data_IF_388723707372
#
_entry.id   IF_388723707372
#
_cell.length_a   1.000
_cell.length_b   1.000
_cell.length_c   1.000
_cell.angle_alpha   90.00
_cell.angle_beta   90.00
_cell.angle_gamma   90.00
#
_symmetry.space_group_name_H-M   'P 1'
#
loop_
_entity.id
_entity.type
_entity.pdbx_description
1 polymer ?
#
# COMPACT_ATOMS: atom_id res chain seq x y z
N UNK A 1 -3.38 -10.21 -25.79
CA UNK A 1 -2.14 -10.31 -25.05
C UNK A 1 -2.77 -11.19 -23.53
N UNK A 2 -1.89 -12.03 -22.81
CA UNK A 2 -2.33 -12.49 -22.00
C UNK A 2 -1.31 -12.25 -20.52
N UNK A 3 -1.71 -11.42 -19.68
CA UNK A 3 -1.07 -11.16 -18.62
C UNK A 3 -1.23 -12.10 -17.12
N UNK A 4 -0.06 -12.99 -16.32
CA UNK A 4 -0.26 -13.22 -15.62
C UNK A 4 -0.14 -12.50 -14.23
N UNK A 5 -0.62 -12.05 -13.33
CA UNK A 5 -0.25 -11.07 -12.30
C UNK A 5 -0.44 -11.87 -11.04
N UNK A 6 0.69 -11.82 -10.41
CA UNK A 6 1.08 -12.78 -8.99
C UNK A 6 1.09 -11.77 -7.57
N UNK A 7 0.37 -12.01 -7.07
CA UNK A 7 0.74 -11.05 -5.57
C UNK A 7 0.06 -11.52 -4.75
N UNK A 8 0.33 -11.14 -3.50
CA UNK A 8 -0.48 -11.80 -1.87
C UNK A 8 -1.81 -10.91 -1.97
N UNK A 9 -2.69 -11.38 -2.07
CA UNK A 9 -3.83 -10.76 -1.21
C UNK A 9 -3.77 -9.80 -0.28
N UNK A 10 -3.98 -8.39 -0.75
CA UNK A 10 -4.07 -7.11 0.21
C UNK A 10 -4.58 -6.16 -0.13
N UNK A 11 -5.98 -6.27 0.86
CA UNK A 11 -7.24 -5.35 0.77
C UNK A 11 -8.02 -4.62 -0.11
N UNK A 12 -7.60 -5.54 -1.43
CA UNK A 12 -8.38 -6.26 -2.37
C UNK A 12 -7.74 -4.93 -3.89
N UNK A 13 -6.70 -4.29 -3.72
CA UNK A 13 -5.83 -4.00 -4.76
C UNK A 13 -5.92 -4.64 -5.94
N UNK A 14 -5.43 -5.80 -5.88
CA UNK A 14 -5.35 -7.33 -6.88
C UNK A 14 -6.24 -7.01 -7.52
N UNK A 15 -7.59 -7.16 -7.12
CA UNK A 15 -8.72 -7.28 -7.99
C UNK A 15 -8.64 -5.68 -8.73
N UNK A 16 -8.33 -4.49 -8.39
CA UNK A 16 -8.38 -3.50 -8.84
C UNK A 16 -7.74 -3.45 -10.29
N UNK A 17 -6.20 -4.03 -9.67
CA UNK A 17 -5.12 -4.06 -10.52
C UNK A 17 -5.52 -5.12 -12.05
N UNK A 18 -6.41 -6.46 -11.15
CA UNK A 18 -6.64 -7.07 -12.28
C UNK A 18 -7.28 -6.23 -13.47
N UNK A 19 -8.78 -5.73 -12.60
CA UNK A 19 -9.86 -5.14 -13.69
C UNK A 19 -9.35 -3.99 -14.50
N UNK A 20 -8.21 -3.35 -13.94
CA UNK A 20 -7.62 -1.93 -14.68
C UNK A 20 -6.87 -2.67 -16.14
N UNK A 21 -6.26 -3.64 -15.69
CA UNK A 21 -5.35 -4.41 -17.04
C UNK A 21 -6.62 -5.18 -17.98
N UNK A 22 -7.58 -5.70 -17.35
CA UNK A 22 -8.42 -6.47 -18.26
C UNK A 22 -9.33 -5.17 -19.06
N UNK A 23 -9.35 -3.68 -18.44
CA UNK A 23 -9.46 -2.59 -19.36
C UNK A 23 -8.64 -2.19 -20.67
N UNK A 24 -7.39 -2.16 -20.18
CA UNK A 24 -6.41 -1.98 -21.00
C UNK A 24 -6.18 -3.15 -22.20
N UNK A 25 -7.27 -3.91 -22.10
CA UNK A 25 -7.63 -5.11 -22.86
C UNK A 25 -6.29 -6.48 -23.03
N UNK A 26 -6.22 -6.81 -21.89
CA UNK A 26 -5.44 -7.66 -20.94
C UNK A 26 -5.90 -8.83 -20.79
N UNK A 27 -5.87 -9.82 -21.54
CA UNK A 27 -6.48 -11.25 -20.57
C UNK A 27 -6.07 -11.73 -19.27
N UNK A 28 -6.11 -11.74 -18.46
CA UNK A 28 -5.66 -11.59 -16.90
C UNK A 28 -5.87 -13.05 -16.56
N UNK A 29 -4.89 -13.45 -15.78
CA UNK A 29 -4.78 -14.53 -15.05
C UNK A 29 -4.44 -13.69 -13.41
N UNK A 30 -4.79 -14.16 -12.45
CA UNK A 30 -4.60 -14.03 -11.10
C UNK A 30 -4.13 -14.88 -10.19
N UNK A 31 -3.01 -15.19 -9.25
CA UNK A 31 -2.34 -16.04 -8.65
C UNK A 31 -1.97 -15.45 -7.48
N UNK A 32 -2.52 -16.11 -6.75
CA UNK A 32 -2.15 -15.68 -5.20
C UNK A 32 -0.60 -16.07 -4.59
N UNK A 33 0.42 -15.18 -4.52
CA UNK A 33 1.49 -16.04 -4.29
C UNK A 33 2.17 -17.00 -3.26
N UNK A 34 0.52 -16.94 -1.95
CA UNK A 34 0.77 -17.68 -0.77
C UNK A 34 -0.07 -18.63 -1.10
N UNK A 35 -0.52 -18.86 -2.38
CA UNK A 35 -1.77 -19.74 -2.33
C UNK A 35 -1.65 -21.45 -1.87
N UNK A 36 -2.81 -21.68 -0.98
CA UNK A 36 -2.80 -23.00 0.06
C UNK A 36 -2.07 -22.90 1.47
N UNK A 37 -1.29 -21.86 1.94
CA UNK A 37 -1.07 -21.78 3.06
C UNK A 37 -1.72 -20.83 4.23
N UNK A 38 -2.17 -21.40 5.12
CA UNK A 38 -2.54 -20.85 6.03
C UNK A 38 -1.73 -20.02 6.88
N UNK A 39 -2.79 -19.45 8.00
CA UNK A 39 -1.94 -18.51 8.72
C UNK A 39 -0.75 -18.55 9.21
N UNK A 40 -0.35 -19.61 9.96
CA UNK A 40 0.80 -19.89 10.75
C UNK A 40 2.10 -20.26 9.05
N UNK A 41 1.66 -20.55 8.15
CA UNK A 41 2.75 -21.05 7.43
C UNK A 41 3.02 -19.47 6.71
N UNK A 42 1.67 -18.80 6.46
CA UNK A 42 1.92 -17.15 5.98
C UNK A 42 3.09 -16.21 7.07
N UNK A 43 2.59 -16.25 7.98
CA UNK A 43 3.45 -16.14 9.33
C UNK A 43 5.09 -16.57 9.12
N UNK A 44 4.81 -17.50 9.18
CA UNK A 44 6.59 -18.10 8.94
C UNK A 44 7.19 -17.59 7.58
N UNK A 45 6.66 -17.70 6.46
CA UNK A 45 7.57 -17.21 5.20
C UNK A 45 7.82 -15.24 5.13
N UNK A 46 6.86 -14.67 6.44
CA UNK A 46 7.46 -13.46 6.70
C UNK A 46 8.45 -13.61 7.30
N UNK A 47 8.64 -14.17 8.21
CA UNK A 47 9.97 -14.41 8.76
C UNK A 47 11.06 -15.02 8.31
N UNK A 48 11.06 -15.29 6.74
CA UNK A 48 12.14 -16.08 6.40
C UNK A 48 12.01 -17.18 6.25
N UNK A 49 11.36 -18.74 7.05
CA UNK A 49 11.22 -19.68 7.39
C UNK A 49 9.95 -20.20 6.44
N UNK A 50 11.06 -20.61 5.25
CA UNK A 50 10.88 -21.35 4.30
C UNK A 50 10.57 -23.43 4.68
N UNK A 51 9.81 -24.07 5.22
CA UNK A 51 10.01 -25.14 5.44
C UNK A 51 9.98 -26.27 4.13
N UNK A 52 10.26 -27.10 3.44
CA UNK A 52 9.91 -28.26 2.62
C UNK A 52 8.99 -28.57 2.33
N UNK A 53 7.99 -28.41 3.35
CA UNK A 53 6.67 -28.95 2.93
C UNK A 53 5.90 -27.60 2.57
N UNK A 54 6.42 -26.38 2.95
CA UNK A 54 5.63 -25.13 2.00
C UNK A 54 6.01 -25.00 1.37
N UNK A 55 7.43 -25.21 0.64
CA UNK A 55 8.04 -24.70 -0.70
C UNK A 55 7.93 -25.85 -1.25
N UNK A 56 7.52 -27.05 -1.32
CA UNK A 56 6.81 -28.35 -2.49
C UNK A 56 5.13 -27.59 -2.12
N UNK A 57 4.17 -27.46 -1.52
CA UNK A 57 2.96 -27.18 -1.30
C UNK A 57 2.75 -26.06 -2.14
N UNK A 58 3.64 -24.85 -2.37
CA UNK A 58 3.29 -23.78 -3.03
C UNK A 58 3.33 -23.98 -4.57
N UNK A 59 4.81 -24.88 -4.82
CA UNK A 59 5.16 -25.52 -6.06
C UNK A 59 4.23 -26.13 -6.77
N UNK A 60 3.69 -26.81 -5.90
CA UNK A 60 2.34 -28.07 -6.19
C UNK A 60 1.07 -26.79 -7.00
N UNK A 61 0.91 -25.93 -5.77
CA UNK A 61 -0.72 -24.90 -6.04
C UNK A 61 -0.19 -24.63 -6.87
N UNK A 62 0.92 -23.63 -7.38
CA UNK A 62 1.25 -22.97 -8.74
C UNK A 62 1.07 -23.73 -10.02
N UNK A 63 2.05 -24.90 -10.21
CA UNK A 63 1.48 -25.60 -10.95
C UNK A 63 0.47 -26.10 -11.70
N UNK A 64 -0.34 -26.79 -10.17
CA UNK A 64 -1.79 -26.91 -10.69
C UNK A 64 -2.68 -25.82 -11.16
N UNK A 65 -2.04 -24.29 -10.81
CA UNK A 65 -3.37 -23.43 -10.86
C UNK A 65 -2.71 -22.66 -12.27
N UNK A 66 -1.77 -22.62 -12.51
CA UNK A 66 -1.40 -22.58 -14.03
C UNK A 66 -1.37 -23.34 -15.44
N UNK A 67 -1.46 -24.70 -14.78
CA UNK A 67 -1.63 -25.73 -16.11
C UNK A 67 -1.00 -25.64 -17.10
N UNK A 68 -1.39 -25.99 -18.48
CA UNK A 68 -0.30 -25.72 -19.39
C UNK A 68 -0.62 -23.97 -20.21
N UNK A 69 -1.41 -23.32 -19.60
CA UNK A 69 -1.28 -21.72 -19.35
C UNK A 69 0.13 -21.08 -19.98
N UNK A 70 0.37 -20.24 -21.15
CA UNK A 70 1.17 -19.43 -21.45
C UNK A 70 0.90 -17.77 -21.52
N UNK A 71 1.75 -17.02 -20.99
CA UNK A 71 1.56 -15.94 -21.13
C UNK A 71 2.28 -14.79 -21.77
N UNK A 72 1.82 -13.75 -22.47
CA UNK A 72 2.95 -12.96 -23.00
C UNK A 72 3.84 -11.87 -21.86
N UNK A 73 3.15 -11.72 -20.38
CA UNK A 73 2.94 -10.46 -19.76
C UNK A 73 3.58 -11.44 -18.16
N UNK A 74 3.91 -11.10 -17.86
CA UNK A 74 4.31 -11.28 -15.70
C UNK A 74 4.37 -10.60 -15.09
N UNK A 75 3.53 -9.70 -14.50
CA UNK A 75 3.32 -8.71 -13.46
C UNK A 75 3.33 -9.18 -12.20
N UNK A 76 4.99 -9.48 -11.51
CA UNK A 76 5.11 -9.92 -9.93
C UNK A 76 4.90 -9.18 -9.07
N UNK A 77 3.94 -8.52 -7.85
CA UNK A 77 4.01 -7.71 -6.84
C UNK A 77 4.27 -8.45 -5.59
N UNK A 78 5.02 -7.54 -5.46
CA UNK A 78 5.77 -7.76 -3.76
C UNK A 78 5.81 -9.23 -3.33
N UNK A 79 6.56 -10.12 -3.90
CA UNK A 79 6.38 -11.95 -4.31
C UNK A 79 7.10 -11.73 -2.42
N UNK A 80 5.61 -12.71 -1.96
CA UNK A 80 6.13 -13.25 -0.53
C UNK A 80 6.67 -14.34 -0.56
N UNK A 81 5.25 -15.65 -1.34
CA UNK A 81 5.75 -17.04 -1.06
C UNK A 81 6.50 -17.51 -2.30
N UNK A 82 7.24 -16.64 -3.23
CA UNK A 82 7.72 -17.42 -4.02
C UNK A 82 9.20 -17.98 -3.73
N UNK A 83 9.61 -19.30 -4.31
CA UNK A 83 11.07 -19.03 -4.32
C UNK A 83 11.57 -19.59 -5.77
N UNK A 84 13.26 -19.41 -6.18
CA UNK A 84 13.54 -19.44 -7.26
C UNK A 84 13.17 -21.02 -8.27
N UNK A 85 12.68 -21.49 -7.57
CA UNK A 85 12.38 -22.27 -7.93
C UNK A 85 10.76 -22.62 -8.97
N UNK A 86 9.99 -21.49 -8.43
CA UNK A 86 8.60 -21.17 -8.48
C UNK A 86 8.71 -20.01 -9.28
N UNK A 87 10.00 -19.29 -9.13
CA UNK A 87 10.18 -17.89 -10.46
C UNK A 87 10.63 -18.70 -11.51
N UNK A 88 11.23 -19.82 -11.71
CA UNK A 88 11.87 -20.43 -13.02
C UNK A 88 10.56 -20.78 -13.53
N UNK A 89 9.98 -22.01 -12.86
CA UNK A 89 8.72 -22.66 -13.83
C UNK A 89 8.08 -21.25 -13.92
N UNK A 90 7.65 -20.35 -13.19
CA UNK A 90 6.72 -19.20 -14.07
C UNK A 90 7.12 -18.77 -15.19
N UNK A 91 9.15 -18.51 -15.58
CA UNK A 91 9.32 -17.53 -16.35
C UNK A 91 9.15 -18.65 -17.52
N UNK A 92 9.16 -19.73 -17.59
CA UNK A 92 9.29 -21.04 -18.48
C UNK A 92 7.92 -20.89 -19.58
N UNK A 93 6.99 -19.93 -19.13
CA UNK A 93 5.66 -20.29 -19.01
C UNK A 93 5.57 -18.47 -19.98
N UNK A 94 6.50 -17.68 -19.74
CA UNK A 94 6.17 -16.14 -20.11
C UNK A 94 7.22 -15.67 -21.62
N UNK A 95 6.91 -15.61 -22.67
CA UNK A 95 7.32 -15.51 -23.48
C UNK A 95 7.87 -13.82 -23.66
N UNK A 96 7.30 -12.79 -23.04
CA UNK A 96 8.05 -11.73 -23.68
C UNK A 96 8.80 -11.01 -22.61
N UNK A 97 7.99 -10.61 -21.30
CA UNK A 97 8.40 -9.95 -20.62
C UNK A 97 7.88 -10.38 -19.23
N UNK A 98 9.18 -10.43 -18.41
CA UNK A 98 8.92 -10.36 -16.42
C UNK A 98 9.58 -8.88 -15.78
N UNK A 99 7.90 -8.55 -14.91
CA UNK A 99 8.32 -7.67 -14.23
C UNK A 99 8.01 -7.30 -12.97
N UNK A 100 8.53 -6.97 -12.06
CA UNK A 100 8.78 -7.01 -10.80
C UNK A 100 8.41 -5.59 -9.95
N UNK A 101 7.37 -5.49 -9.23
CA UNK A 101 6.96 -4.38 -8.54
C UNK A 101 7.13 -4.40 -7.16
N UNK A 102 8.29 -3.74 -6.43
CA UNK A 102 8.36 -4.09 -4.90
C UNK A 102 7.55 -2.86 -4.54
N UNK A 103 6.30 -3.33 -3.84
CA UNK A 103 5.04 -1.96 -3.53
C UNK A 103 5.67 -1.84 -1.98
N UNK A 104 6.46 -3.13 -1.35
CA UNK A 104 7.05 -2.88 0.34
C UNK A 104 8.73 -2.59 0.24
N UNK A 105 9.11 -1.94 1.54
CA UNK A 105 10.43 -1.80 1.56
C UNK A 105 11.10 -2.97 1.26
N UNK A 106 12.29 -3.37 0.47
CA UNK A 106 13.11 -4.23 0.56
C UNK A 106 14.15 -4.41 1.75
N UNK A 107 14.35 -3.15 2.41
CA UNK A 107 14.78 -3.14 4.02
C UNK A 107 14.12 -4.41 4.80
N UNK A 108 13.15 -4.76 4.53
CA UNK A 108 12.43 -5.56 5.91
C UNK A 108 12.29 -6.96 4.92
N UNK A 109 13.07 -7.47 3.87
CA UNK A 109 12.91 -8.63 2.55
C UNK A 109 14.38 -8.95 2.40
N UNK A 110 15.28 -8.87 2.98
CA UNK A 110 16.23 -9.11 2.45
C UNK A 110 16.85 -10.40 1.42
N UNK A 111 15.84 -11.53 1.44
CA UNK A 111 15.76 -12.65 0.59
C UNK A 111 15.04 -12.50 -0.57
N UNK A 112 14.08 -11.44 -0.76
CA UNK A 112 13.42 -10.83 -2.12
C UNK A 112 14.47 -10.63 -3.08
N UNK A 113 16.03 -10.40 -2.91
CA UNK A 113 16.51 -9.39 -3.87
C UNK A 113 17.57 -10.26 -4.58
N UNK A 114 17.68 -11.98 -4.49
CA UNK A 114 18.06 -12.64 -5.53
C UNK A 114 17.05 -13.04 -6.39
N UNK A 115 15.29 -13.26 -6.02
CA UNK A 115 14.54 -13.36 -6.51
C UNK A 115 14.29 -12.05 -7.35
N UNK A 116 14.01 -10.88 -7.55
CA UNK A 116 14.11 -9.96 -8.02
C UNK A 116 14.97 -9.66 -9.41
N UNK A 117 16.10 -10.13 -9.03
CA UNK A 117 17.17 -10.21 -9.83
C UNK A 117 16.52 -11.13 -11.49
N UNK A 118 15.56 -11.87 -11.42
CA UNK A 118 15.67 -12.50 -12.09
C UNK A 118 14.11 -12.16 -13.07
N UNK A 119 13.99 -10.98 -12.82
CA UNK A 119 12.78 -10.04 -13.63
C UNK A 119 13.92 -9.04 -14.88
N UNK A 120 13.09 -8.65 -15.90
CA UNK A 120 13.31 -8.32 -17.22
C UNK A 120 13.57 -6.33 -16.46
N UNK A 121 12.34 -6.84 -16.06
CA UNK A 121 11.71 -5.00 -15.35
C UNK A 121 11.90 -4.99 -13.46
N UNK A 122 12.31 -4.58 -13.23
CA UNK A 122 12.40 -3.94 -11.66
C UNK A 122 11.89 -2.53 -11.07
N UNK A 123 10.90 -2.63 -10.68
CA UNK A 123 10.55 -1.43 -10.09
C UNK A 123 10.03 -1.56 -8.41
N UNK A 124 10.44 -0.09 -7.78
CA UNK A 124 9.78 0.08 -6.84
C UNK A 124 9.42 1.52 -6.27
N UNK A 125 9.01 1.57 -5.31
CA UNK A 125 8.07 2.81 -4.68
C UNK A 125 8.73 3.56 -3.94
N UNK A 126 9.80 2.92 -3.46
CA UNK A 126 10.84 3.23 -2.30
C UNK A 126 11.79 4.16 -3.20
N UNK A 127 12.03 4.91 -2.60
CA UNK A 127 13.27 5.78 -3.41
C UNK A 127 14.80 5.26 -2.85
N UNK A 128 14.91 5.06 -1.60
CA UNK A 128 16.57 3.93 -1.20
C UNK A 128 16.50 2.96 -1.98
N UNK A 129 15.36 2.24 -1.80
CA UNK A 129 15.75 0.66 -2.30
C UNK A 129 15.63 0.77 -3.78
N UNK A 130 15.31 1.83 -4.59
CA UNK A 130 15.74 2.12 -5.99
C UNK A 130 17.07 2.10 -5.95
N UNK A 131 17.42 3.32 -5.38
CA UNK A 131 19.26 3.63 -5.42
C UNK A 131 20.10 2.38 -4.90
N UNK A 132 19.60 1.68 -3.69
CA UNK A 132 20.47 0.63 -3.05
C UNK A 132 20.34 -0.49 -4.06
N UNK A 133 19.73 -0.77 -4.85
CA UNK A 133 19.45 -1.72 -5.66
C UNK A 133 19.66 -2.03 -7.16
N UNK A 134 19.18 -0.53 -7.66
CA UNK A 134 19.26 0.11 -8.90
C UNK A 134 17.62 -1.01 -9.75
N UNK A 135 16.80 0.19 -8.91
CA UNK A 135 15.73 -0.49 -9.16
C UNK A 135 14.96 0.91 -10.18
N UNK A 136 14.14 0.35 -10.74
CA UNK A 136 13.27 1.87 -11.68
C UNK A 136 12.10 2.33 -10.70
N UNK A 137 12.33 3.55 -10.24
CA UNK A 137 11.43 4.18 -9.14
C UNK A 137 10.32 4.48 -9.75
N UNK A 138 9.04 3.82 -9.40
CA UNK A 138 7.55 4.29 -9.53
C UNK A 138 6.57 4.56 -8.67
N UNK A 139 6.44 5.87 -8.57
CA UNK A 139 5.44 5.99 -7.03
C UNK A 139 4.22 4.50 -7.39
N UNK A 140 3.64 4.60 -5.55
CA UNK A 140 2.13 4.65 -6.30
C UNK A 140 0.98 4.88 -6.69
N UNK A 141 -0.34 4.48 -6.53
CA UNK A 141 -1.20 5.14 -7.29
C UNK A 141 -2.26 5.62 -6.57
N UNK A 142 -3.75 5.65 -7.10
CA UNK A 142 -5.15 5.84 -6.60
C UNK A 142 -5.95 5.35 -7.58
N UNK A 143 -6.82 4.23 -7.49
CA UNK A 143 -7.93 4.32 -8.32
C UNK A 143 -8.94 5.23 -8.94
N UNK A 144 -9.34 5.44 -10.14
CA UNK A 144 -10.61 6.42 -10.67
C UNK A 144 -11.93 6.25 -9.11
N UNK A 145 -11.97 5.19 -8.34
CA UNK A 145 -12.82 5.29 -7.45
C UNK A 145 -12.68 6.68 -6.99
N UNK A 146 -11.31 7.09 -6.12
CA UNK A 146 -11.01 7.71 -5.73
C UNK A 146 -11.28 9.20 -6.14
N UNK A 147 -11.59 9.48 -7.03
CA UNK A 147 -11.46 10.98 -8.15
C UNK A 147 -12.79 11.85 -7.59
N UNK A 148 -12.15 12.85 -7.42
CA UNK A 148 -13.28 14.19 -6.69
C UNK A 148 -14.53 13.74 -7.04
N UNK A 149 -15.71 14.22 -6.10
CA UNK A 149 -16.74 14.40 -7.01
C UNK A 149 -17.56 15.20 -5.97
N UNK A 150 -17.73 16.50 -6.19
CA UNK A 150 -18.53 17.34 -6.15
C UNK A 150 -18.29 18.02 -4.18
N UNK A 151 -18.17 19.12 -3.78
CA UNK A 151 -18.12 19.53 -2.29
C UNK A 151 -19.06 19.90 -2.06
N UNK A 152 -19.62 18.99 -0.88
CA UNK A 152 -20.30 19.58 0.40
C UNK A 152 -19.33 19.86 1.27
N UNK A 153 -19.91 20.31 2.41
CA UNK A 153 -19.34 20.89 3.43
C UNK A 153 -18.70 19.82 4.29
N UNK A 154 -17.56 19.69 4.22
CA UNK A 154 -17.00 18.39 4.97
C UNK A 154 -16.72 18.67 6.42
N UNK A 155 -16.78 17.59 7.30
CA UNK A 155 -16.22 18.46 8.54
C UNK A 155 -14.48 18.12 8.91
N UNK A 156 -14.58 19.54 9.20
CA UNK A 156 -13.49 20.20 9.72
C UNK A 156 -12.42 19.23 11.12
N UNK A 157 -13.37 17.89 11.38
CA UNK A 157 -12.07 17.21 11.80
C UNK A 157 -11.21 16.35 11.00
N UNK A 158 -10.04 16.41 11.60
CA UNK A 158 -8.80 15.04 10.88
C UNK A 158 -9.53 14.04 11.09
N UNK A 159 -9.57 12.70 10.09
CA UNK A 159 -9.55 11.47 10.31
C UNK A 159 -8.52 10.66 9.50
N UNK A 160 -8.17 9.76 10.33
CA UNK A 160 -6.94 8.77 9.86
C UNK A 160 -7.51 7.81 9.80
N UNK A 161 -7.18 6.64 8.92
CA UNK A 161 -7.30 4.70 8.56
C UNK A 161 -6.05 4.47 8.27
N UNK A 162 -5.63 3.01 9.00
CA UNK A 162 -5.06 2.28 8.42
C UNK A 162 -4.66 0.76 9.72
N UNK A 163 -3.53 0.32 9.31
CA UNK A 163 -3.21 -0.78 10.59
C UNK A 163 -3.18 -0.19 11.80
N UNK A 164 -3.06 -1.15 12.51
CA UNK A 164 -2.17 -1.03 13.83
C UNK A 164 -0.96 -1.18 13.35
N UNK A 165 0.36 -0.27 13.36
CA UNK A 165 1.43 -0.59 13.47
C UNK A 165 2.42 0.32 13.92
N UNK A 166 3.91 0.44 14.28
CA UNK A 166 4.83 1.02 14.47
C UNK A 166 4.96 2.14 15.36
N UNK A 167 4.59 3.78 15.15
CA UNK A 167 4.45 5.14 16.18
C UNK A 167 2.79 5.53 15.80
N UNK A 168 2.01 4.77 14.81
CA UNK A 168 0.57 5.05 14.54
C UNK A 168 -0.27 5.68 15.36
N UNK A 169 -0.04 5.11 16.81
CA UNK A 169 -0.92 5.22 18.49
C UNK A 169 -0.43 6.59 18.74
N UNK A 170 1.22 6.36 19.26
CA UNK A 170 2.00 7.59 19.85
C UNK A 170 1.63 8.97 18.41
N UNK A 171 1.07 9.04 17.55
CA UNK A 171 1.20 10.36 16.64
C UNK A 171 -0.43 10.82 17.24
N UNK A 172 -1.30 10.09 17.00
CA UNK A 172 -3.12 9.97 17.57
C UNK A 172 -3.00 10.34 19.00
N UNK A 173 -2.11 9.43 19.53
CA UNK A 173 -2.28 10.08 21.26
C UNK A 173 -1.34 11.56 21.09
N UNK A 174 -0.79 11.93 20.60
CA UNK A 174 0.12 12.82 20.86
C UNK A 174 -1.00 14.08 20.33
N UNK A 175 -1.21 13.81 19.36
CA UNK A 175 -2.54 15.02 18.53
C UNK A 175 -3.53 14.95 19.34
N UNK A 176 -4.34 13.95 19.98
CA UNK A 176 -5.37 14.32 21.19
C UNK A 176 -4.66 14.95 22.21
N UNK A 177 -3.96 14.64 22.83
CA UNK A 177 -3.20 15.62 24.02
C UNK A 177 -3.41 17.02 23.71
N UNK A 178 -3.28 17.22 22.48
CA UNK A 178 -2.39 18.79 22.15
C UNK A 178 -4.36 19.29 21.26
N UNK A 179 -5.35 18.78 21.52
CA UNK A 179 -6.83 19.05 21.33
C UNK A 179 -7.00 19.65 20.04
N UNK A 180 -6.26 18.33 19.09
CA UNK A 180 -6.71 18.14 17.84
C UNK A 180 -8.30 17.54 17.76
N UNK A 181 -8.57 17.68 17.07
CA UNK A 181 -10.45 17.06 16.88
C UNK A 181 -10.15 15.62 15.77
N UNK A 182 -9.38 14.64 16.37
CA UNK A 182 -9.54 13.61 15.54
C UNK A 182 -10.12 12.28 15.35
N UNK A 183 -10.69 11.59 14.37
CA UNK A 183 -11.70 10.36 14.34
C UNK A 183 -10.61 9.52 13.99
N UNK A 184 -10.51 8.07 14.08
CA UNK A 184 -9.69 6.99 13.30
C UNK A 184 -10.38 5.75 13.62
N UNK A 185 -10.36 5.12 12.59
CA UNK A 185 -10.12 3.81 12.64
C UNK A 185 -9.28 2.90 12.08
N UNK A 186 -8.93 2.01 12.86
CA UNK A 186 -7.82 0.97 13.04
C UNK A 186 -8.03 -0.32 12.96
N UNK A 187 -7.50 -0.92 11.76
CA UNK A 187 -7.45 -2.05 11.29
C UNK A 187 -6.45 -3.11 12.31
N UNK A 188 -6.94 -3.86 12.91
CA UNK A 188 -6.01 -5.27 13.77
C UNK A 188 -6.18 -6.56 13.05
N UNK A 189 -5.14 -6.85 12.45
CA UNK A 189 -5.58 -8.63 11.99
C UNK A 189 -6.16 -9.90 12.30
N UNK A 190 -6.19 -9.77 13.91
CA UNK A 190 -7.64 -10.67 14.39
C UNK A 190 -7.10 -9.92 16.08
N UNK A 191 -7.70 -10.34 16.87
CA UNK A 191 -7.91 -10.26 18.28
C UNK A 191 -7.11 -10.32 19.17
N UNK A 192 -5.95 -11.79 19.09
CA UNK A 192 -5.15 -11.90 19.85
C UNK A 192 -3.98 -10.88 19.27
N UNK A 193 -3.97 -9.86 18.08
CA UNK A 193 -2.47 -9.50 17.91
C UNK A 193 -3.00 -8.15 18.54
N UNK A 194 -4.24 -7.67 18.71
CA UNK A 194 -4.49 -6.94 19.56
C UNK A 194 -4.62 -6.69 20.73
N UNK A 195 -4.41 -8.03 21.42
CA UNK A 195 -4.63 -8.17 22.90
C UNK A 195 -2.85 -8.35 23.37
N UNK A 196 -2.28 -8.82 22.08
CA UNK A 196 -0.66 -8.65 22.32
C UNK A 196 0.01 -7.13 22.56
N UNK A 197 -0.93 -6.56 21.56
CA UNK A 197 -0.31 -4.97 21.38
C UNK A 197 -0.59 -4.41 22.93
N UNK A 198 -1.91 -4.73 23.06
CA UNK A 198 -2.62 -3.82 24.48
C UNK A 198 -1.64 -4.40 25.32
N UNK A 199 -1.07 -5.58 25.78
CA UNK A 199 -0.36 -6.20 26.71
C UNK A 199 0.98 -5.27 26.59
N UNK A 200 1.76 -4.89 25.74
CA UNK A 200 2.58 -4.42 25.24
C UNK A 200 2.33 -2.93 25.44
N UNK A 201 1.40 -1.97 26.17
CA UNK A 201 1.03 -0.97 25.83
C UNK A 201 1.23 0.04 24.77
N UNK A 202 1.21 -0.46 23.51
CA UNK A 202 0.81 0.16 22.03
C UNK A 202 -0.68 0.69 22.30
N UNK A 203 -1.51 -0.25 22.35
CA UNK A 203 -2.59 0.29 22.29
C UNK A 203 -3.26 -0.12 23.51
N UNK A 204 -3.69 1.70 23.98
CA UNK A 204 -4.75 1.81 25.18
C UNK A 204 -6.23 1.56 25.13
N UNK A 205 -6.72 0.76 26.20
CA UNK A 205 -8.08 -0.01 26.31
C UNK A 205 -9.08 1.03 25.55
N UNK A 206 -8.93 2.42 26.12
CA UNK A 206 -10.34 3.31 25.78
C UNK A 206 -10.02 3.38 23.68
N UNK A 207 -8.85 2.86 23.28
CA UNK A 207 -8.80 2.72 21.87
C UNK A 207 -9.55 1.08 21.43
N UNK A 208 -9.59 0.22 21.85
CA UNK A 208 -10.39 -1.14 21.55
C UNK A 208 -11.98 -0.68 20.60
N UNK A 209 -12.29 0.21 20.87
CA UNK A 209 -13.39 0.86 20.15
C UNK A 209 -13.11 1.19 18.83
N UNK A 210 -11.93 1.61 18.36
CA UNK A 210 -11.87 2.14 17.21
C UNK A 210 -11.13 0.73 16.52
N UNK A 211 -11.17 -0.26 16.73
CA UNK A 211 -10.17 -1.22 16.10
C UNK A 211 -11.09 -2.43 15.29
N UNK A 212 -10.96 -2.40 14.29
CA UNK A 212 -11.84 -3.43 13.84
C UNK A 212 -11.03 -4.65 13.04
N UNK A 213 -11.62 -5.85 12.87
CA UNK A 213 -10.80 -7.01 12.19
C UNK A 213 -11.26 -7.35 10.95
N UNK A 214 -11.85 -6.60 10.40
CA UNK A 214 -12.47 -6.35 8.84
C UNK A 214 -11.65 -5.45 7.66
N UNK A 215 -11.33 -5.90 7.52
CA UNK A 215 -11.19 -4.89 6.27
C UNK A 215 -11.89 -4.05 5.64
N UNK A 216 -11.69 -2.60 5.60
CA UNK A 216 -12.73 -1.58 5.07
C UNK A 216 -12.67 -1.71 3.33
N UNK A 217 -13.81 -1.70 2.43
CA UNK A 217 -13.81 -1.80 1.57
C UNK A 217 -13.24 -0.31 0.81
N UNK A 218 -12.92 -0.18 -0.79
CA UNK A 218 -12.51 0.71 -1.39
C UNK A 218 -13.34 1.96 -1.35
N UNK A 219 -14.66 1.42 -1.50
CA UNK A 219 -15.78 2.56 -1.13
C UNK A 219 -16.21 2.99 -0.04
N UNK A 220 -16.52 2.44 0.96
CA UNK A 220 -16.49 2.89 2.12
C UNK A 220 -15.22 3.24 2.68
N UNK A 221 -14.20 2.91 2.03
CA UNK A 221 -12.80 4.63 2.50
C UNK A 221 -12.95 5.97 1.68
N UNK A 222 -13.86 5.40 0.36
CA UNK A 222 -13.81 6.49 -0.14
C UNK A 222 -15.00 7.72 0.39
N UNK A 223 -16.11 6.93 0.78
CA UNK A 223 -16.98 7.69 1.56
C UNK A 223 -16.54 8.22 2.58
N UNK A 224 -15.63 7.72 3.38
CA UNK A 224 -15.12 8.49 4.49
C UNK A 224 -14.15 9.82 4.16
N UNK A 225 -13.59 9.63 2.89
CA UNK A 225 -12.87 10.45 2.30
C UNK A 225 -13.68 11.39 1.96
N UNK A 226 -15.17 11.70 1.62
CA UNK A 226 -16.12 13.16 1.08
C UNK A 226 -16.41 13.28 2.38
N UNK A 227 -16.35 12.79 3.61
CA UNK A 227 -16.40 12.88 4.93
C UNK A 227 -15.89 14.25 5.71
N UNK A 228 -14.31 13.98 5.69
CA UNK A 228 -13.54 14.84 6.09
C UNK A 228 -12.54 15.90 5.19
N UNK A 229 -12.78 17.25 5.48
CA UNK A 229 -11.52 17.64 4.77
C UNK A 229 -9.86 17.21 5.12
N UNK A 230 -9.73 17.04 6.34
CA UNK A 230 -8.29 16.87 6.39
C UNK A 230 -8.26 15.34 6.34
N UNK A 231 -7.18 14.21 5.99
CA UNK A 231 -6.78 12.85 5.96
C UNK A 231 -5.33 13.34 6.63
N UNK A 232 -5.41 12.23 7.68
CA UNK A 232 -4.02 11.91 8.35
C UNK A 232 -3.17 10.88 7.81
N UNK A 233 -2.07 10.98 7.52
CA UNK A 233 -1.72 9.48 6.80
C UNK A 233 -0.06 8.98 7.15
N UNK A 234 -0.08 8.20 8.17
CA UNK A 234 1.22 7.73 8.85
C UNK A 234 1.82 6.68 8.47
N UNK A 235 2.94 7.09 7.61
CA UNK A 235 3.65 6.11 7.19
C UNK A 235 4.54 5.45 8.30
N UNK A 236 5.66 4.39 7.71
CA UNK A 236 6.17 3.61 8.10
C UNK A 236 7.76 4.88 8.52
N UNK A 237 8.55 4.88 9.77
CA UNK A 237 9.22 5.77 9.82
C UNK A 237 10.30 5.56 8.78
N UNK A 238 10.93 3.88 8.42
CA UNK A 238 11.82 3.29 7.65
C UNK A 238 11.30 3.68 6.32
N UNK A 239 10.35 4.23 5.87
CA UNK A 239 9.41 4.16 4.32
C UNK A 239 10.03 5.54 3.70
N UNK A 240 10.60 5.42 2.45
CA UNK A 240 10.92 6.74 1.99
C UNK A 240 9.54 6.78 1.06
N UNK A 241 9.02 5.80 0.54
CA UNK A 241 8.17 6.01 -0.40
C UNK A 241 6.84 6.63 0.06
N UNK A 242 6.18 7.23 -1.19
CA UNK A 242 4.56 7.57 -0.31
C UNK A 242 3.66 6.38 -0.41
N UNK A 243 2.88 6.63 0.87
CA UNK A 243 1.72 4.98 0.35
C UNK A 243 0.63 5.52 -0.58
N UNK A 244 -0.11 4.43 -0.54
CA UNK A 244 -1.69 4.45 -1.55
C UNK A 244 -2.23 5.78 -0.65
N UNK A 245 -2.56 5.87 0.15
CA UNK A 245 -3.72 6.93 0.41
C UNK A 245 -3.02 8.38 1.10
N UNK A 246 -1.57 8.61 0.35
CA UNK A 246 -1.58 9.93 -0.37
C UNK A 246 -2.27 10.12 -1.44
N UNK A 247 -1.91 8.88 -2.69
CA UNK A 247 -2.30 9.45 -3.70
C UNK A 247 -4.05 9.54 -3.54
N UNK A 248 -4.70 8.43 -2.91
CA UNK A 248 -5.88 8.21 -2.76
C UNK A 248 -6.91 9.58 -1.76
N UNK A 249 -5.87 10.07 -1.10
CA UNK A 249 -6.62 11.52 0.04
C UNK A 249 -6.57 12.49 -1.46
N UNK A 250 -5.53 12.67 -2.13
CA UNK A 250 -5.10 14.13 -2.42
C UNK A 250 -5.98 13.87 -3.93
N UNK A 251 -6.32 12.98 -4.94
CA UNK A 251 -6.74 12.61 -5.52
C UNK A 251 -8.83 12.47 -5.29
N UNK A 252 -9.36 12.49 -3.98
CA UNK A 252 -10.14 12.65 -3.50
C UNK A 252 -10.77 14.23 -3.02
N UNK A 253 -9.79 15.07 -3.44
CA UNK A 253 -9.92 16.64 -3.10
C UNK A 253 -9.40 16.82 -1.30
N UNK A 254 -9.13 15.68 -0.52
CA UNK A 254 -9.03 16.16 0.29
C UNK A 254 -7.59 17.21 0.54
N UNK A 255 -7.24 17.53 1.72
CA UNK A 255 -5.83 17.99 2.39
C UNK A 255 -5.52 16.71 2.98
N UNK A 256 -4.16 16.72 2.96
CA UNK A 256 -3.31 15.84 3.39
C UNK A 256 -2.15 15.91 4.57
N UNK A 257 -2.81 15.65 5.51
CA UNK A 257 -1.25 15.75 6.57
C UNK A 257 -0.73 14.07 6.62
N UNK A 258 0.78 14.55 6.29
CA UNK A 258 1.13 13.49 6.27
C UNK A 258 3.27 13.38 7.05
N UNK A 259 3.15 12.36 7.56
CA UNK A 259 4.34 12.21 8.11
C UNK A 259 5.92 12.31 7.45
N UNK A 260 5.09 11.57 5.81
CA UNK A 260 6.54 11.16 5.03
C UNK A 260 6.86 12.47 4.37
N UNK A 261 8.18 13.23 4.62
CA UNK A 261 8.50 14.28 4.21
C UNK A 261 9.18 14.20 2.90
N UNK A 262 9.37 13.60 2.48
CA UNK A 262 9.47 12.66 0.80
C UNK A 262 8.67 13.64 0.21
N UNK A 263 7.24 13.60 0.04
CA UNK A 263 6.24 14.38 -0.68
C UNK A 263 6.95 15.52 -1.38
N UNK A 264 7.89 16.69 -0.71
CA UNK A 264 8.21 17.88 -1.38
C UNK A 264 8.68 17.37 -2.56
N UNK A 265 9.26 15.99 -3.16
CA UNK A 265 9.80 15.62 -4.28
C UNK A 265 8.82 15.56 -5.30
N UNK A 266 7.75 15.27 -4.98
CA UNK A 266 6.86 15.34 -6.19
C UNK A 266 5.81 16.52 -6.94
N UNK A 267 5.45 16.10 -7.97
CA UNK A 267 5.34 17.05 -8.76
C UNK A 267 3.69 17.83 -8.51
N UNK A 268 3.13 17.12 -8.02
CA UNK A 268 1.84 17.47 -7.30
C UNK A 268 2.26 17.93 -5.72
N UNK A 269 3.13 18.55 -5.14
CA UNK A 269 3.03 19.13 -3.93
C UNK A 269 2.56 20.43 -3.80
N UNK A 270 1.99 20.79 -2.86
CA UNK A 270 1.43 22.23 -2.73
C UNK A 270 1.32 21.97 -1.09
N UNK A 271 1.75 23.18 -0.62
CA UNK A 271 1.75 23.25 0.65
C UNK A 271 0.16 23.89 1.27
N UNK A 272 -0.82 24.30 0.36
CA UNK A 272 -2.20 24.77 0.49
C UNK A 272 -2.67 23.65 1.18
N UNK A 273 -2.42 22.36 0.13
CA UNK A 273 -3.47 20.80 0.17
C UNK A 273 -2.15 19.97 1.26
N UNK A 274 -0.79 20.41 1.36
CA UNK A 274 -0.05 18.99 1.94
C UNK A 274 0.45 19.52 3.50
N UNK A 275 0.23 19.31 4.04
CA UNK A 275 1.11 19.43 5.66
C UNK A 275 1.72 18.16 6.49
N UNK A 276 3.09 18.52 6.57
CA UNK A 276 4.28 17.64 6.79
C UNK A 276 4.45 17.59 8.42
N UNK A 277 3.79 17.07 8.46
CA UNK A 277 4.00 16.66 10.42
C UNK A 277 4.77 16.12 10.66
N UNK A 278 6.05 16.83 11.22
CA UNK A 278 7.65 16.20 11.74
C UNK A 278 7.11 15.15 12.80
N UNK A 279 7.70 14.53 13.39
CA UNK A 279 7.52 13.01 14.27
C UNK A 279 7.86 13.49 15.69
N UNK A 280 8.59 14.63 15.26
CA UNK A 280 9.03 15.44 17.05
C UNK A 280 7.97 16.06 17.68
N UNK A 281 7.12 16.70 16.71
CA UNK A 281 6.20 17.27 16.76
C UNK A 281 6.56 18.96 17.30
N UNK A 282 7.49 19.23 16.54
CA UNK A 282 8.02 20.86 16.51
C UNK A 282 7.18 21.74 16.02
N UNK A 283 6.29 21.53 14.80
CA UNK A 283 4.92 21.68 14.31
C UNK A 283 4.27 22.03 14.17
N UNK A 284 3.36 21.81 15.53
CA UNK A 284 2.50 21.60 16.03
C UNK A 284 1.02 23.12 15.82
N UNK A 285 1.89 23.93 16.29
CA UNK A 285 0.85 25.50 16.12
C UNK A 285 1.49 25.62 14.63
N UNK A 286 1.97 25.42 13.80
CA UNK A 286 1.86 25.40 12.19
C UNK A 286 0.61 24.86 11.22
N UNK A 287 0.55 23.51 12.11
CA UNK A 287 -0.62 22.64 11.95
C UNK A 287 -2.31 23.13 12.66
N UNK A 288 -1.69 23.73 13.31
CA UNK A 288 -3.49 24.29 13.98
C UNK A 288 -3.83 25.53 13.17
N UNK A 289 -2.78 26.09 12.31
CA UNK A 289 -2.67 27.48 11.83
C UNK A 289 -3.70 26.95 9.77
N UNK A 290 -2.34 25.90 9.67
CA UNK A 290 -2.84 25.23 8.36
C UNK A 290 -4.27 25.15 8.20
N UNK A 291 -4.81 23.94 9.77
CA UNK A 291 -6.10 23.43 9.25
C UNK A 291 -7.07 24.93 9.53
N UNK A 292 -6.53 25.51 9.84
CA UNK A 292 -7.87 27.00 10.38
C UNK A 292 -7.85 27.80 9.28
N UNK A 293 -6.65 27.98 8.30
CA UNK A 293 -6.73 28.55 6.94
C UNK A 293 -6.58 27.51 5.73
N UNK A 294 -7.86 26.83 5.78
CA UNK A 294 -8.43 25.49 5.24
C UNK A 294 -8.74 26.25 3.27
N UNK A 295 -8.04 25.16 2.46
CA UNK A 295 -7.99 25.63 0.92
C UNK A 295 -8.44 24.51 0.20
N UNK A 296 -9.87 24.76 -0.35
CA UNK A 296 -10.28 24.08 -1.52
C UNK A 296 -10.01 23.64 -2.99
N UNK A 297 -8.39 23.93 -3.02
CA UNK A 297 -7.83 23.76 -3.95
C UNK A 297 -7.70 22.14 -4.36
N UNK A 298 -7.57 22.23 -5.69
CA UNK A 298 -7.65 20.58 -6.19
C UNK A 298 -6.20 20.46 -7.10
N UNK A 299 -5.75 19.25 -6.62
CA UNK A 299 -4.89 19.15 -7.93
C UNK A 299 -4.89 18.39 -8.43
N UNK A 300 -3.80 18.32 -9.87
CA UNK A 300 -3.58 17.13 -10.66
C UNK A 300 -2.84 15.82 -10.28
N UNK A 301 -3.57 15.38 -10.12
CA UNK A 301 -3.06 13.91 -9.86
C UNK A 301 -2.89 12.89 -11.27
N UNK A 302 -3.68 13.01 -12.00
CA UNK A 302 -4.09 12.24 -13.50
C UNK A 302 -2.74 11.33 -13.82
N UNK A 303 -1.57 11.52 -13.63
CA UNK A 303 -0.45 11.09 -13.36
C UNK A 303 -0.10 9.97 -13.19
N UNK A 304 -0.76 9.60 -11.97
CA UNK A 304 -1.14 8.62 -11.12
C UNK A 304 -1.80 8.25 -10.47
N UNK A 305 -2.85 7.57 -11.76
CA UNK A 305 -4.09 6.97 -11.94
C UNK A 305 -3.21 5.88 -12.09
N UNK A 306 -3.96 4.52 -11.36
CA UNK A 306 -3.73 2.90 -10.98
C UNK A 306 -3.62 2.54 -12.84
N UNK A 307 -4.05 3.34 -14.01
CA UNK A 307 -4.22 3.43 -15.41
C UNK A 307 -2.94 3.62 -15.48
N UNK A 308 -2.31 4.75 -15.62
CA UNK A 308 -1.17 5.28 -16.09
C UNK A 308 0.00 4.41 -15.65
N UNK A 309 -0.24 3.74 -13.79
CA UNK A 309 1.23 2.85 -13.36
C UNK A 309 1.07 1.56 -14.20
N UNK A 310 -0.48 1.21 -14.62
CA UNK A 310 -0.08 0.10 -15.12
C UNK A 310 0.72 0.25 -16.67
N UNK A 311 0.06 1.26 -17.31
CA UNK A 311 0.69 1.27 -18.43
C UNK A 311 2.11 1.51 -18.46
N UNK A 312 2.45 2.64 -17.77
CA UNK A 312 4.61 2.43 -17.57
C UNK A 312 4.95 1.45 -16.79
N UNK A 313 4.42 0.53 -16.27
CA UNK A 313 4.94 -1.07 -16.03
C UNK A 313 4.83 -1.79 -17.41
N UNK A 314 3.49 -2.23 -18.19
CA UNK A 314 3.70 -2.69 -18.94
C UNK A 314 4.19 -2.51 -20.53
N UNK A 315 4.91 -0.94 -20.29
CA UNK A 315 5.66 -0.44 -21.63
C UNK A 315 6.54 -1.44 -21.51
#
# INVERSE_FOLDING_TARGET
>A
MKLLITCPKFFGYELLIKKEAERLGYKTTFLDDRLGLNFFEQALIRKNIFTREIKLKLYRNVKKRLSDEIFDYWLCINPEGFDIKIIKYISSKVNYKKIVYCWDSLANKPNQISIINLFDKRYSFDILDCKKHNLIHLPLYYSKNYYYRDNKIKNKKIYTIGSVHSDRIKIINTLLKNKFNIEFSLFSKNVFLTIYFFLKGIIPLNYIKNISYDSTSHDDIFKKYNEYNFILDISHPLQTGLTNRTFEVLASGCSLITTNPNIIKYDFYNPLKIFILKRDFSNLAELNNWITNYNNLKLNMDNYTLNNWLIQLLK
#
